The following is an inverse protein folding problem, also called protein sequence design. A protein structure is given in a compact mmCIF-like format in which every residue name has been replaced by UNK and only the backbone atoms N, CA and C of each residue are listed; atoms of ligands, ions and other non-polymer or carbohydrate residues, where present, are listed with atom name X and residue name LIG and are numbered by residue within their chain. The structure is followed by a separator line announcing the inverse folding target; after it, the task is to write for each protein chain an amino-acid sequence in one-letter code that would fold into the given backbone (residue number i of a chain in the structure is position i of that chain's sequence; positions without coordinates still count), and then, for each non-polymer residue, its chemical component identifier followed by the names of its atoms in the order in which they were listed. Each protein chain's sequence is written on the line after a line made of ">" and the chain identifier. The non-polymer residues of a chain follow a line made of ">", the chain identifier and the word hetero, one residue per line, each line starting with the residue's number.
data_IF_773112161300
#
_entry.id   IF_773112161300
#
_cell.length_a   1.000
_cell.length_b   1.000
_cell.length_c   1.000
_cell.angle_alpha   90.00
_cell.angle_beta   90.00
_cell.angle_gamma   90.00
#
_symmetry.space_group_name_H-M   'P 1'
#
loop_
_entity.id
_entity.type
_entity.pdbx_description
1 polymer ?
#
# COMPACT_ATOMS: atom_id res chain seq x y z
N UNK A 1 -24.34 4.32 0.05
CA UNK A 1 -24.55 4.51 1.76
C UNK A 1 -25.93 4.56 2.62
N UNK A 2 -27.23 3.79 2.12
CA UNK A 2 -28.55 3.66 2.29
C UNK A 2 -28.65 2.15 3.07
N UNK A 3 -27.28 1.35 2.59
CA UNK A 3 -27.80 -0.32 3.55
C UNK A 3 -27.14 -0.20 5.08
N UNK A 4 -26.12 0.64 5.54
CA UNK A 4 -25.94 1.08 7.01
C UNK A 4 -26.73 2.01 7.52
N UNK A 5 -27.20 2.67 7.03
CA UNK A 5 -28.64 3.09 7.96
C UNK A 5 -29.38 1.50 8.47
N UNK A 6 -30.05 0.71 7.67
CA UNK A 6 -30.79 -0.19 7.78
C UNK A 6 -30.32 -1.39 8.61
N UNK A 7 -29.37 -1.44 8.86
CA UNK A 7 -28.61 -2.58 9.44
C UNK A 7 -28.80 -1.96 11.19
N UNK A 8 -28.21 -0.61 11.60
CA UNK A 8 -28.44 0.09 13.06
C UNK A 8 -29.90 -0.19 13.39
N UNK A 9 -30.73 -0.32 12.69
CA UNK A 9 -32.51 0.01 12.76
C UNK A 9 -32.64 -1.21 13.50
N UNK A 10 -32.36 -2.50 12.76
CA UNK A 10 -32.67 -3.25 13.30
C UNK A 10 -32.27 -4.21 14.71
N UNK A 11 -30.96 -3.82 15.08
CA UNK A 11 -29.91 -3.78 15.88
C UNK A 11 -30.64 -3.27 17.48
N UNK A 12 -31.42 -2.00 16.88
CA UNK A 12 -31.56 -1.23 17.95
C UNK A 12 -33.40 -2.11 18.33
N UNK A 13 -34.23 -2.71 17.39
CA UNK A 13 -35.41 -3.13 17.56
C UNK A 13 -35.01 -4.89 18.50
N UNK A 14 -34.08 -5.20 18.04
CA UNK A 14 -33.73 -6.48 18.86
C UNK A 14 -33.51 -6.35 19.99
N UNK A 15 -32.78 -4.73 20.28
CA UNK A 15 -32.15 -5.23 21.89
C UNK A 15 -33.22 -4.75 22.38
N UNK A 16 -34.10 -3.63 22.09
CA UNK A 16 -35.16 -3.62 22.70
C UNK A 16 -36.63 -4.97 23.33
N UNK A 17 -36.62 -5.60 22.35
CA UNK A 17 -37.20 -6.95 22.54
C UNK A 17 -36.41 -7.59 23.46
N UNK A 18 -35.53 -7.61 23.87
CA UNK A 18 -34.48 -8.62 24.82
C UNK A 18 -34.57 -7.82 26.04
N UNK A 19 -34.95 -6.49 26.33
CA UNK A 19 -35.04 -5.92 27.52
C UNK A 19 -36.46 -5.58 28.31
N UNK A 20 -37.56 -5.88 27.18
CA UNK A 20 -38.87 -6.43 27.47
C UNK A 20 -39.12 -7.43 28.03
N UNK A 21 -38.75 -8.51 27.47
CA UNK A 21 -38.46 -10.00 27.75
C UNK A 21 -37.99 -10.36 28.97
N UNK A 22 -36.69 -9.36 29.18
CA UNK A 22 -36.14 -9.28 30.67
C UNK A 22 -36.66 -8.74 31.83
N UNK A 23 -37.65 -7.44 31.73
CA UNK A 23 -37.95 -6.68 32.34
C UNK A 23 -39.66 -7.58 32.63
N UNK A 24 -40.28 -7.88 31.77
CA UNK A 24 -41.53 -8.73 32.04
C UNK A 24 -41.21 -9.88 32.85
N UNK A 25 -40.47 -10.48 32.62
CA UNK A 25 -40.12 -11.82 33.67
C UNK A 25 -39.61 -11.45 35.15
N UNK A 26 -39.39 -10.21 35.52
CA UNK A 26 -38.94 -9.51 36.74
C UNK A 26 -40.48 -10.13 37.56
N UNK A 27 -41.28 -10.27 37.35
CA UNK A 27 -42.88 -10.22 37.90
C UNK A 27 -43.53 -11.31 38.36
N UNK A 28 -42.96 -12.57 38.21
CA UNK A 28 -43.80 -13.88 38.42
C UNK A 28 -42.84 -14.96 38.99
N UNK A 29 -41.98 -14.57 40.14
CA UNK A 29 -41.27 -15.52 40.76
C UNK A 29 -41.20 -15.32 42.45
N UNK A 30 -42.13 -15.59 42.55
CA UNK A 30 -42.23 -15.19 44.35
C UNK A 30 -41.36 -17.10 44.51
N UNK A 31 -40.28 -16.95 44.90
CA UNK A 31 -39.57 -17.88 45.49
C UNK A 31 -39.55 -18.31 46.98
N UNK A 32 -40.14 -19.03 47.78
CA UNK A 32 -40.30 -19.50 49.00
C UNK A 32 -38.48 -19.54 49.57
N UNK A 33 -38.47 -18.86 50.88
CA UNK A 33 -37.49 -18.71 51.52
C UNK A 33 -36.54 -19.72 51.61
N UNK A 34 -35.05 -19.79 51.29
CA UNK A 34 -33.84 -19.46 51.64
C UNK A 34 -32.48 -19.32 50.35
N UNK A 35 -32.01 -18.94 50.99
CA UNK A 35 -30.40 -18.01 50.40
C UNK A 35 -30.30 -17.78 49.04
N UNK A 36 -30.98 -16.53 49.34
CA UNK A 36 -30.53 -15.23 47.83
C UNK A 36 -29.15 -15.32 47.43
N UNK A 37 -28.60 -16.17 47.93
CA UNK A 37 -26.56 -15.72 47.54
C UNK A 37 -26.41 -16.72 46.32
N UNK A 38 -27.02 -17.91 46.48
CA UNK A 38 -26.14 -18.79 45.46
C UNK A 38 -26.99 -18.52 43.66
N UNK A 39 -28.04 -17.67 42.87
CA UNK A 39 -28.21 -17.14 42.07
C UNK A 39 -27.58 -16.43 41.44
N UNK A 40 -27.57 -15.43 42.70
CA UNK A 40 -27.07 -13.96 42.17
C UNK A 40 -25.36 -14.02 41.97
N UNK A 41 -24.96 -15.14 42.42
CA UNK A 41 -23.68 -15.73 42.37
C UNK A 41 -22.96 -16.40 40.73
N UNK A 42 -24.09 -17.28 40.73
CA UNK A 42 -24.21 -17.94 39.06
C UNK A 42 -24.40 -16.64 38.00
N UNK A 43 -25.49 -15.83 38.39
CA UNK A 43 -25.76 -14.39 37.58
C UNK A 43 -25.17 -14.02 37.29
N UNK A 44 -23.84 -13.42 38.55
CA UNK A 44 -22.59 -12.74 38.39
C UNK A 44 -21.30 -13.26 37.35
N UNK A 45 -21.28 -14.80 37.66
CA UNK A 45 -20.51 -15.50 36.47
C UNK A 45 -20.99 -15.49 35.64
N UNK A 46 -21.78 -15.46 35.06
CA UNK A 46 -22.40 -16.06 33.59
C UNK A 46 -22.64 -14.30 32.83
N UNK A 47 -22.72 -13.30 33.54
CA UNK A 47 -22.51 -12.03 33.11
C UNK A 47 -20.97 -11.61 33.09
N UNK A 48 -20.09 -12.05 34.18
CA UNK A 48 -18.39 -11.86 33.72
C UNK A 48 -17.97 -12.70 32.55
N UNK A 49 -18.67 -14.07 32.31
CA UNK A 49 -18.38 -14.62 31.47
C UNK A 49 -18.48 -14.31 30.08
N UNK A 50 -19.98 -13.64 29.79
CA UNK A 50 -20.54 -12.79 28.36
C UNK A 50 -19.59 -12.20 28.21
N UNK A 51 -18.91 -10.96 29.11
CA UNK A 51 -18.31 -9.77 29.03
C UNK A 51 -17.06 -9.83 28.10
N UNK A 52 -16.56 -11.33 28.94
CA UNK A 52 -14.88 -11.27 28.50
C UNK A 52 -14.97 -12.06 26.77
N UNK A 53 -15.98 -12.85 26.61
CA UNK A 53 -16.05 -13.65 25.11
C UNK A 53 -16.61 -12.17 23.81
N UNK A 54 -17.30 -11.68 24.84
CA UNK A 54 -17.73 -10.13 23.82
C UNK A 54 -16.92 -8.90 24.07
N UNK A 55 -16.27 -9.12 24.75
CA UNK A 55 -14.91 -8.01 24.46
C UNK A 55 -13.80 -8.28 24.07
N UNK A 56 -14.37 -7.83 22.47
CA UNK A 56 -13.73 -7.03 21.68
C UNK A 56 -12.53 -5.98 21.98
N UNK A 57 -11.23 -6.55 22.10
CA UNK A 57 -10.51 -5.32 21.79
C UNK A 57 -10.59 -4.45 20.53
N UNK A 58 -11.60 -3.39 20.97
CA UNK A 58 -11.50 -2.30 19.54
C UNK A 58 -9.79 -2.03 19.98
N UNK A 59 -9.41 -2.72 19.53
CA UNK A 59 -7.75 -2.57 18.67
C UNK A 59 -8.52 -1.22 17.38
N UNK A 60 -9.00 -0.18 17.76
CA UNK A 60 -8.90 1.37 16.32
C UNK A 60 -6.98 0.90 16.08
N UNK A 61 -7.01 -0.11 15.22
CA UNK A 61 -5.84 -0.43 14.33
C UNK A 61 -6.70 0.67 13.40
N UNK A 62 -6.91 2.08 13.21
CA UNK A 62 -6.17 2.41 12.19
C UNK A 62 -5.08 2.23 11.75
N UNK A 63 -5.32 0.91 11.12
CA UNK A 63 -5.11 0.58 10.04
C UNK A 63 -5.31 1.90 8.66
N UNK A 64 -4.73 3.12 8.93
CA UNK A 64 -4.57 3.73 7.69
C UNK A 64 -3.57 2.73 7.05
N UNK A 65 -4.37 2.04 5.77
CA UNK A 65 -3.66 1.40 4.53
C UNK A 65 -2.96 2.66 4.39
N UNK A 66 -1.51 2.83 4.98
CA UNK A 66 -0.11 3.79 4.23
C UNK A 66 -0.52 2.46 3.23
N UNK A 67 -1.16 3.02 2.15
CA UNK A 67 -0.55 2.81 0.85
C UNK A 67 0.22 3.08 0.88
N UNK A 68 1.82 2.93 0.67
CA UNK A 68 2.80 3.51 -0.08
C UNK A 68 2.19 3.39 -1.38
N UNK A 69 2.34 4.80 -1.40
CA UNK A 69 1.70 4.95 -2.96
C UNK A 69 2.95 4.00 -3.99
N UNK A 70 2.54 2.86 -4.63
CA UNK A 70 3.42 1.95 -5.25
C UNK A 70 4.41 3.01 -6.23
N UNK A 71 5.27 2.83 -6.92
CA UNK A 71 6.01 3.64 -7.89
C UNK A 71 5.46 4.22 -9.06
N UNK A 72 4.74 3.24 -9.36
CA UNK A 72 3.61 3.33 -10.87
C UNK A 72 2.53 4.65 -10.36
N UNK A 73 1.97 4.33 -9.07
CA UNK A 73 1.01 5.22 -8.64
C UNK A 73 1.51 6.53 -8.91
N UNK A 74 2.75 6.64 -8.36
CA UNK A 74 3.25 8.07 -8.36
C UNK A 74 3.28 8.92 -9.54
N UNK A 75 4.05 7.63 -10.53
CA UNK A 75 4.43 8.00 -12.03
C UNK A 75 2.43 8.24 -12.56
N UNK A 76 1.63 8.37 -12.44
CA UNK A 76 0.33 8.06 -12.71
C UNK A 76 -0.20 9.27 -12.46
N UNK A 77 -0.06 9.54 -10.77
CA UNK A 77 -0.45 10.57 -10.67
C UNK A 77 0.05 11.91 -10.74
N UNK A 78 1.33 12.24 -10.73
CA UNK A 78 2.33 13.09 -11.40
C UNK A 78 2.51 13.56 -12.78
N UNK A 79 2.15 12.36 -13.59
CA UNK A 79 2.85 12.46 -15.32
C UNK A 79 3.80 12.57 -15.35
N UNK A 80 4.55 12.13 -14.32
CA UNK A 80 6.76 12.40 -14.28
C UNK A 80 7.19 11.38 -14.25
N UNK A 81 7.98 10.83 -14.79
CA UNK A 81 9.09 10.10 -14.55
C UNK A 81 10.54 10.53 -14.69
N UNK A 82 10.87 9.87 -13.46
CA UNK A 82 12.13 10.60 -13.00
C UNK A 82 13.03 9.97 -13.60
N UNK A 83 13.87 10.00 -14.00
CA UNK A 83 14.80 9.45 -14.95
C UNK A 83 16.16 9.66 -14.19
N UNK A 84 17.44 8.42 -13.65
CA UNK A 84 18.72 8.92 -13.38
C UNK A 84 19.24 8.68 -14.96
N UNK A 85 20.42 9.34 -15.24
CA UNK A 85 20.91 9.47 -16.18
C UNK A 85 22.65 8.79 -15.93
N UNK A 86 23.38 7.54 -17.30
CA UNK A 86 24.72 7.64 -17.00
C UNK A 86 25.14 8.21 -18.73
N UNK A 87 26.41 8.67 -18.48
CA UNK A 87 27.59 9.31 -19.75
C UNK A 87 27.37 7.82 -20.09
N UNK A 88 27.10 7.28 -21.51
CA UNK A 88 27.14 6.06 -22.40
C UNK A 88 26.95 5.99 -23.58
N UNK A 89 27.86 6.46 -24.35
CA UNK A 89 27.54 7.09 -25.62
C UNK A 89 27.74 5.63 -26.48
N UNK A 90 26.95 5.50 -27.35
CA UNK A 90 25.75 6.58 -27.89
C UNK A 90 24.41 6.18 -27.50
N UNK A 91 24.41 5.66 -26.63
CA UNK A 91 23.00 5.23 -25.62
C UNK A 91 22.37 6.50 -24.68
N UNK A 92 23.32 7.49 -23.80
CA UNK A 92 23.09 8.26 -23.15
C UNK A 92 24.16 8.99 -23.74
N UNK A 93 23.84 10.24 -24.33
CA UNK A 93 25.00 11.46 -24.12
C UNK A 93 24.76 12.72 -23.47
N UNK A 94 25.42 12.65 -23.11
CA UNK A 94 25.59 14.12 -21.71
C UNK A 94 25.90 15.46 -22.11
N UNK A 95 25.45 16.41 -22.17
CA UNK A 95 26.15 17.77 -22.82
C UNK A 95 26.64 18.44 -21.16
N UNK A 96 28.12 18.44 -21.40
CA UNK A 96 29.04 18.83 -20.09
C UNK A 96 28.27 20.31 -19.76
N UNK A 97 27.59 21.04 -20.78
CA UNK A 97 27.37 22.64 -20.61
C UNK A 97 25.85 22.78 -20.61
N UNK A 98 24.96 22.15 -20.52
CA UNK A 98 23.27 22.35 -20.74
C UNK A 98 23.14 21.39 -19.82
N UNK A 99 24.16 19.59 -19.16
CA UNK A 99 23.32 18.61 -18.76
C UNK A 99 22.39 18.13 -19.89
N UNK A 100 22.12 18.83 -20.81
CA UNK A 100 21.32 17.95 -21.57
C UNK A 100 21.37 16.46 -22.01
N UNK A 101 20.21 15.44 -21.93
CA UNK A 101 20.40 14.35 -21.86
C UNK A 101 19.90 13.42 -23.38
N UNK A 102 20.71 13.01 -24.42
CA UNK A 102 20.45 12.64 -25.72
C UNK A 102 20.92 11.40 -25.84
N UNK A 103 20.43 10.62 -27.41
CA UNK A 103 21.00 9.63 -27.51
C UNK A 103 20.11 8.78 -27.71
N UNK A 104 20.27 7.37 -28.74
CA UNK A 104 19.19 6.71 -29.00
C UNK A 104 18.41 5.90 -28.01
N UNK A 105 18.90 5.88 -26.92
CA UNK A 105 17.91 4.91 -25.62
C UNK A 105 17.26 6.29 -25.52
N UNK A 106 17.96 7.33 -24.92
CA UNK A 106 17.29 8.73 -24.39
C UNK A 106 16.12 8.85 -24.69
N UNK A 107 16.19 8.91 -26.15
CA UNK A 107 15.03 9.46 -27.06
C UNK A 107 14.32 8.66 -27.29
N UNK A 108 14.34 6.96 -27.40
CA UNK A 108 13.49 6.06 -27.68
C UNK A 108 12.50 6.41 -26.20
N UNK A 109 13.28 6.55 -25.20
CA UNK A 109 12.45 6.63 -24.07
C UNK A 109 11.68 7.76 -23.64
N UNK A 110 12.09 8.96 -24.50
CA UNK A 110 11.18 10.20 -23.73
C UNK A 110 10.06 10.21 -24.77
N UNK A 111 10.10 9.55 -26.21
CA UNK A 111 9.14 8.51 -27.36
C UNK A 111 8.18 7.97 -26.61
N UNK A 112 8.73 7.02 -25.87
CA UNK A 112 7.75 6.13 -25.11
C UNK A 112 7.00 6.72 -23.94
N UNK A 113 7.46 7.46 -23.11
CA UNK A 113 6.98 8.24 -22.18
C UNK A 113 5.66 9.42 -22.79
N UNK A 114 6.26 9.86 -23.50
CA UNK A 114 4.61 10.86 -24.46
C UNK A 114 4.06 9.95 -25.02
N UNK A 115 4.21 8.80 -25.92
CA UNK A 115 3.09 8.31 -26.57
C UNK A 115 2.32 7.68 -24.75
N UNK A 116 2.62 7.30 -23.61
CA UNK A 116 2.07 7.10 -22.49
C UNK A 116 1.38 8.17 -21.87
N UNK A 117 1.74 9.30 -22.65
CA UNK A 117 1.26 10.59 -21.91
C UNK A 117 1.85 10.94 -20.73
N UNK A 118 2.86 10.81 -20.32
CA UNK A 118 4.25 11.12 -19.43
C UNK A 118 5.31 11.76 -19.74
N UNK A 119 5.53 12.70 -19.02
CA UNK A 119 6.95 13.37 -19.34
C UNK A 119 7.95 12.97 -18.75
N UNK A 120 9.47 12.79 -19.28
CA UNK A 120 10.48 12.78 -18.77
C UNK A 120 11.09 13.87 -18.04
N UNK A 121 11.36 13.63 -16.69
CA UNK A 121 12.67 14.54 -15.87
C UNK A 121 13.98 13.90 -15.67
N UNK A 122 14.81 14.08 -16.48
CA UNK A 122 15.90 13.97 -16.44
C UNK A 122 16.65 14.28 -14.57
N UNK A 123 16.76 13.79 -13.20
CA UNK A 123 17.25 14.17 -12.04
C UNK A 123 18.56 14.38 -11.68
N UNK A 124 19.26 13.17 -11.84
CA UNK A 124 20.78 13.14 -11.36
C UNK A 124 21.86 12.20 -12.27
N UNK A 125 22.67 12.61 -12.24
CA UNK A 125 23.85 11.71 -13.55
C UNK A 125 24.30 10.73 -11.94
N UNK A 126 24.84 9.49 -12.69
CA UNK A 126 24.93 8.29 -11.36
C UNK A 126 25.84 7.85 -12.29
N UNK A 127 26.52 6.86 -11.42
CA UNK A 127 27.58 5.62 -12.03
C UNK A 127 27.03 4.98 -11.88
N UNK A 128 27.39 3.63 -13.06
CA UNK A 128 27.24 2.29 -13.05
C UNK A 128 27.03 1.36 -12.09
N UNK A 129 27.90 1.58 -10.81
CA UNK A 129 27.75 0.93 -8.94
C UNK A 129 26.88 1.78 -8.69
N UNK A 130 26.20 3.05 -8.77
CA UNK A 130 25.44 3.45 -7.51
C UNK A 130 24.15 3.56 -8.12
N UNK A 131 23.53 3.77 -9.55
CA UNK A 131 22.71 3.79 -9.67
C UNK A 131 21.65 2.72 -9.49
N UNK A 132 21.78 1.73 -9.01
CA UNK A 132 20.60 0.67 -8.06
C UNK A 132 20.42 1.45 -6.68
N UNK A 133 21.20 1.88 -5.65
CA UNK A 133 20.82 2.37 -4.68
C UNK A 133 19.93 3.64 -4.89
N UNK A 134 20.57 4.50 -5.73
CA UNK A 134 19.35 5.69 -6.30
C UNK A 134 17.67 5.46 -6.68
N UNK A 135 17.78 4.08 -7.41
CA UNK A 135 16.52 3.54 -7.64
C UNK A 135 15.82 2.82 -5.86
N UNK A 136 17.06 2.39 -5.37
CA UNK A 136 15.92 1.61 -3.95
C UNK A 136 15.88 2.93 -2.99
N UNK A 137 16.44 3.85 -2.82
CA UNK A 137 16.35 5.15 -2.15
C UNK A 137 15.20 6.28 -3.10
N UNK A 138 14.28 5.72 -3.79
CA UNK A 138 13.60 6.21 -4.72
C UNK A 138 13.69 7.35 -5.05
N UNK A 139 15.27 7.90 -5.43
CA UNK A 139 15.16 9.34 -6.22
C UNK A 139 15.26 9.24 -7.56
N UNK A 140 14.85 8.20 -7.92
CA UNK A 140 14.54 8.38 -9.45
C UNK A 140 13.44 6.95 -9.80
N UNK A 141 12.90 6.96 -10.85
CA UNK A 141 11.92 5.67 -11.03
C UNK A 141 12.28 4.90 -12.19
N UNK A 142 13.65 5.58 -13.23
CA UNK A 142 14.05 4.40 -14.02
C UNK A 142 15.24 5.14 -14.11
N UNK A 143 16.53 4.18 -15.45
CA UNK A 143 17.66 4.64 -15.50
C UNK A 143 18.04 4.58 -16.99
N UNK A 144 17.45 4.96 -18.08
CA UNK A 144 17.23 4.69 -19.83
C UNK A 144 18.47 4.51 -20.34
N UNK A 145 20.07 3.97 -19.68
CA UNK A 145 21.01 4.35 -20.33
C UNK A 145 21.54 3.21 -20.80
N UNK A 146 20.92 2.24 -21.73
CA UNK A 146 21.19 0.90 -22.30
C UNK A 146 22.51 0.42 -21.06
N UNK A 147 21.65 -0.10 -19.95
CA UNK A 147 22.16 -0.30 -18.81
C UNK A 147 22.39 -1.85 -19.31
N UNK A 148 23.67 -2.46 -19.31
CA UNK A 148 23.83 -4.25 -19.40
C UNK A 148 22.91 -4.76 -18.07
N UNK A 149 22.64 -5.94 -18.34
CA UNK A 149 21.26 -6.84 -17.39
C UNK A 149 22.84 -7.97 -16.82
N UNK A 150 23.09 -8.00 -15.62
CA UNK A 150 23.82 -9.44 -15.24
C UNK A 150 23.43 -9.81 -14.06
N UNK A 151 23.64 -10.83 -13.70
CA UNK A 151 22.79 -11.59 -12.30
C UNK A 151 22.70 -10.60 -11.04
N UNK A 152 24.36 -10.00 -10.78
CA UNK A 152 24.07 -8.93 -9.43
C UNK A 152 22.77 -8.31 -9.80
N UNK A 153 22.72 -7.45 -10.47
CA UNK A 153 21.69 -6.25 -11.21
C UNK A 153 20.43 -6.89 -10.75
N UNK A 154 20.04 -8.11 -11.52
CA UNK A 154 18.92 -8.47 -11.69
C UNK A 154 18.03 -9.02 -10.29
N UNK A 155 19.14 -9.14 -9.20
CA UNK A 155 18.49 -9.52 -8.02
C UNK A 155 18.12 -8.16 -7.37
N UNK A 156 18.39 -7.14 -7.47
CA UNK A 156 17.84 -5.53 -7.03
C UNK A 156 17.43 -4.41 -7.95
N UNK A 157 16.54 -5.12 -9.87
CA UNK A 157 16.34 -3.96 -9.99
C UNK A 157 15.79 -5.23 -11.35
N UNK A 158 14.92 -4.49 -11.47
CA UNK A 158 14.00 -4.95 -12.81
C UNK A 158 14.66 -4.13 -14.00
N UNK A 159 14.56 -5.49 -15.44
CA UNK A 159 14.93 -4.39 -16.39
C UNK A 159 13.96 -4.75 -18.06
N UNK A 160 13.66 -3.75 -18.43
CA UNK A 160 12.77 -3.92 -19.54
C UNK A 160 13.05 -4.75 -20.63
N UNK A 161 12.30 -5.10 -21.66
CA UNK A 161 12.69 -6.01 -22.74
C UNK A 161 13.90 -4.75 -23.89
N UNK A 162 15.02 -6.23 -24.16
CA UNK A 162 16.35 -5.12 -24.29
C UNK A 162 16.23 -4.30 -25.59
N UNK A 163 15.99 -3.06 -25.99
CA UNK A 163 16.20 -2.62 -27.24
C UNK A 163 16.86 -2.87 -28.08
N UNK A 164 18.19 -3.30 -27.66
CA UNK A 164 19.16 -3.56 -28.85
C UNK A 164 19.99 -4.92 -28.50
N UNK A 165 20.68 -5.77 -28.82
CA UNK A 165 21.71 -6.44 -28.48
C UNK A 165 22.95 -6.49 -29.33
N UNK A 166 23.96 -6.24 -28.52
CA UNK A 166 25.51 -6.56 -28.75
C UNK A 166 25.74 -7.33 -28.73
N UNK A 167 26.60 -7.81 -29.58
CA UNK A 167 27.67 -8.74 -29.10
C UNK A 167 29.11 -8.41 -29.02
N UNK A 168 29.53 -8.81 -27.76
CA UNK A 168 31.03 -8.60 -27.11
C UNK A 168 32.07 -9.30 -28.32
N UNK A 169 32.56 -8.00 -29.48
CA UNK A 169 33.68 -8.16 -29.72
C UNK A 169 34.58 -7.87 -28.51
N UNK A 170 35.26 -8.86 -28.16
CA UNK A 170 36.47 -8.26 -27.31
C UNK A 170 37.87 -7.54 -27.64
#
# INVERSE_FOLDING_TARGET
>A
MLLLKNINKIYQNSFRSYLEVVMTNKSRRSFPGSNLLFPVIVAAIVATLVVVLFSNPAKNSNSGVSSKSSTLDQVIQTRIIRAGYVSNPPSCIIDPNTSKVSGIVADAFEKLAEKASLKVQWVEEVGFGSMIEGLDARRYDAVPCAIWPNAARATKADFSRPLFYRTHLG
#
